data_IF_342064277682
#
_entry.id   IF_342064277682
#
_cell.length_a   1.000
_cell.length_b   1.000
_cell.length_c   1.000
_cell.angle_alpha   90.00
_cell.angle_beta   90.00
_cell.angle_gamma   90.00
#
_symmetry.space_group_name_H-M   'P 1'
#
loop_
_entity.id
_entity.type
_entity.pdbx_description
1 polymer ?
#
# COMPACT_ATOMS: atom_id res chain seq x y z
N UNK A 1 5.81 -56.86 -42.01
CA UNK A 1 4.57 -55.63 -42.29
C UNK A 1 4.88 -54.91 -40.91
N UNK A 2 5.52 -53.63 -40.66
CA UNK A 2 5.58 -52.82 -39.66
C UNK A 2 4.63 -51.96 -39.29
N UNK A 3 3.75 -51.85 -38.86
CA UNK A 3 2.77 -51.02 -38.64
C UNK A 3 3.30 -50.07 -37.74
N UNK A 4 3.29 -48.77 -38.18
CA UNK A 4 4.15 -47.15 -38.16
C UNK A 4 2.68 -46.52 -37.31
N UNK A 5 2.93 -46.52 -35.63
CA UNK A 5 2.00 -46.15 -34.96
C UNK A 5 2.20 -44.80 -35.27
N UNK A 6 1.37 -43.52 -35.70
CA UNK A 6 1.35 -42.20 -35.60
C UNK A 6 1.00 -41.81 -33.85
N UNK A 7 1.97 -40.93 -33.86
CA UNK A 7 1.79 -40.41 -32.01
C UNK A 7 1.49 -39.04 -32.68
N UNK A 8 -0.26 -38.81 -32.51
CA UNK A 8 -0.82 -37.43 -32.78
C UNK A 8 -0.36 -36.44 -31.80
N UNK A 9 1.11 -35.64 -31.92
CA UNK A 9 0.72 -34.62 -30.96
C UNK A 9 0.07 -33.85 -31.00
N UNK A 10 -0.78 -33.89 -29.76
CA UNK A 10 -1.76 -32.53 -29.52
C UNK A 10 -1.15 -31.49 -29.13
N UNK A 11 -1.04 -29.99 -29.95
CA UNK A 11 -0.29 -29.48 -29.62
C UNK A 11 -1.63 -28.35 -28.50
N UNK A 12 -1.76 -28.30 -27.47
CA UNK A 12 -2.15 -27.64 -26.55
C UNK A 12 -2.34 -26.22 -26.86
N UNK A 13 -2.90 -25.23 -26.89
CA UNK A 13 -2.85 -24.19 -27.50
C UNK A 13 -3.23 -23.51 -25.98
N UNK A 14 -2.15 -23.41 -25.45
CA UNK A 14 -2.33 -22.47 -24.32
C UNK A 14 -2.80 -21.17 -24.24
N UNK A 15 -3.61 -20.99 -24.51
CA UNK A 15 -4.66 -19.81 -24.83
C UNK A 15 -4.08 -19.14 -23.15
N UNK A 16 -3.22 -17.81 -23.20
CA UNK A 16 -2.90 -17.04 -21.76
C UNK A 16 -3.95 -16.16 -21.89
N UNK A 17 -4.94 -16.22 -21.66
CA UNK A 17 -6.17 -15.19 -21.13
C UNK A 17 -4.84 -14.85 -19.75
N UNK A 18 -4.87 -13.66 -19.97
CA UNK A 18 -3.88 -12.79 -18.97
C UNK A 18 -5.13 -12.64 -17.96
N UNK A 19 -5.10 -13.64 -16.95
CA UNK A 19 -5.29 -13.65 -15.42
C UNK A 19 -5.01 -12.46 -14.82
N UNK A 20 -5.36 -10.92 -14.35
CA UNK A 20 -4.93 -10.45 -13.96
C UNK A 20 -4.46 -11.23 -12.46
N UNK A 21 -2.92 -11.83 -12.27
CA UNK A 21 -2.96 -12.39 -10.58
C UNK A 21 -2.91 -11.12 -9.95
N UNK A 22 -3.73 -10.43 -9.01
CA UNK A 22 -4.11 -10.15 -8.24
C UNK A 22 -2.51 -10.67 -7.24
N UNK A 23 -1.70 -10.17 -7.05
CA UNK A 23 -0.04 -11.23 -6.09
C UNK A 23 -0.74 -11.27 -5.14
N UNK A 24 -0.92 -12.89 -5.36
CA UNK A 24 -0.86 -13.14 -3.68
C UNK A 24 0.74 -12.64 -3.03
N UNK A 25 -0.23 -11.99 -1.96
CA UNK A 25 0.89 -11.77 -0.94
C UNK A 25 1.76 -13.06 -0.44
N UNK A 26 2.77 -13.71 -0.88
CA UNK A 26 3.31 -14.87 -0.34
C UNK A 26 4.37 -14.49 1.16
N UNK A 27 4.04 -12.99 1.41
CA UNK A 27 5.02 -12.40 2.31
C UNK A 27 4.32 -12.30 3.55
N UNK A 28 4.53 -12.75 4.82
CA UNK A 28 4.12 -12.56 5.62
C UNK A 28 5.29 -12.02 6.95
N UNK A 29 4.69 -10.54 7.40
CA UNK A 29 3.14 -10.18 7.70
C UNK A 29 2.62 -9.65 5.92
N UNK A 30 1.48 -9.57 5.92
CA UNK A 30 0.87 -8.48 5.00
C UNK A 30 1.39 -7.05 5.50
N UNK A 31 1.75 -5.99 4.39
CA UNK A 31 1.93 -4.69 4.78
C UNK A 31 0.35 -4.06 4.14
N UNK A 32 -0.10 -3.34 4.92
CA UNK A 32 -1.49 -2.53 4.53
C UNK A 32 -1.28 -0.89 5.53
N UNK A 33 -2.06 -0.19 4.64
CA UNK A 33 -1.94 1.32 4.96
C UNK A 33 -2.98 1.44 5.89
N UNK A 34 -2.07 2.19 7.06
CA UNK A 34 -3.50 2.95 8.25
C UNK A 34 -4.70 3.66 7.72
N UNK A 35 -6.24 2.90 7.67
CA UNK A 35 -6.87 3.40 7.84
C UNK A 35 -7.68 2.69 6.12
N UNK A 36 -6.55 2.18 5.65
CA UNK A 36 -7.17 1.44 4.11
C UNK A 36 -8.02 0.69 4.26
N UNK A 37 -8.59 0.40 3.10
CA UNK A 37 -10.43 0.44 3.02
C UNK A 37 -10.61 -0.36 2.05
N UNK A 38 -11.30 -1.79 1.99
CA UNK A 38 -11.78 -2.53 0.86
C UNK A 38 -10.15 -3.61 0.56
N UNK A 39 -9.58 -3.73 1.29
CA UNK A 39 -8.26 -4.76 1.28
C UNK A 39 -8.86 -6.57 1.15
N UNK A 40 -8.65 -6.85 -0.04
CA UNK A 40 -8.83 -7.98 -0.50
C UNK A 40 -7.85 -9.17 0.29
N UNK A 41 -8.58 -9.81 0.87
CA UNK A 41 -7.96 -11.27 1.13
C UNK A 41 -8.61 -12.48 0.47
N UNK A 42 -8.37 -13.51 -0.38
CA UNK A 42 -8.68 -14.50 -0.73
C UNK A 42 -7.94 -15.85 -0.48
N UNK A 43 -8.34 -17.13 -0.38
CA UNK A 43 -8.35 -18.50 -0.83
C UNK A 43 -8.04 -18.91 -2.28
N UNK A 44 -7.99 -19.99 -2.72
CA UNK A 44 -8.57 -20.83 -3.71
C UNK A 44 -9.21 -21.22 -4.03
N UNK A 45 -10.63 -21.01 -4.20
CA UNK A 45 -12.06 -21.72 -4.36
C UNK A 45 -12.05 -23.24 -4.62
N UNK A 46 -12.33 -23.46 -3.71
CA UNK A 46 -12.45 -25.53 -3.31
C UNK A 46 -14.40 -25.83 -3.74
N UNK A 47 -14.26 -26.17 -5.09
CA UNK A 47 -16.12 -26.27 -5.06
C UNK A 47 -16.31 -27.10 -4.03
N UNK A 48 -17.78 -26.61 -3.43
CA UNK A 48 -18.85 -27.15 -2.56
C UNK A 48 -18.22 -26.76 -1.05
N UNK A 49 -16.98 -26.00 -1.13
CA UNK A 49 -16.71 -25.86 0.51
C UNK A 49 -16.87 -24.43 0.89
N UNK A 50 -17.71 -24.59 2.15
CA UNK A 50 -17.72 -22.82 2.23
C UNK A 50 -16.31 -22.42 3.46
N UNK A 51 -16.25 -21.02 3.69
CA UNK A 51 -14.99 -20.52 4.24
C UNK A 51 -15.65 -19.75 5.49
N UNK A 52 -15.01 -19.84 6.18
CA UNK A 52 -15.20 -18.88 7.88
C UNK A 52 -14.12 -18.28 7.89
N UNK A 53 -14.37 -16.80 8.04
CA UNK A 53 -13.18 -15.99 8.49
C UNK A 53 -13.06 -15.12 9.44
N UNK A 54 -11.88 -15.04 10.14
CA UNK A 54 -12.22 -13.87 11.40
C UNK A 54 -10.84 -12.90 10.97
N UNK A 55 -11.27 -11.54 11.41
CA UNK A 55 -10.84 -10.52 11.41
C UNK A 55 -10.16 -10.09 12.59
N UNK A 56 -9.02 -9.74 13.30
CA UNK A 56 -9.15 -9.23 14.51
C UNK A 56 -7.79 -8.52 14.74
N UNK A 57 -7.75 -7.52 15.61
CA UNK A 57 -6.18 -6.21 15.58
C UNK A 57 -6.04 -5.64 14.80
N UNK A 58 -5.59 -4.70 14.60
CA UNK A 58 -5.38 -3.59 13.88
C UNK A 58 -6.63 -2.68 13.63
N UNK A 59 -7.85 -3.07 14.28
CA UNK A 59 -8.48 -2.04 13.80
C UNK A 59 -9.77 -2.55 12.71
N UNK A 60 -9.47 -3.73 12.01
CA UNK A 60 -9.55 -4.44 11.10
C UNK A 60 -11.13 -5.34 11.17
N UNK A 61 -11.71 -4.93 10.23
CA UNK A 61 -13.47 -4.94 10.27
C UNK A 61 -13.77 -6.07 8.63
N UNK A 62 -14.15 -7.03 9.08
CA UNK A 62 -14.77 -7.94 7.72
C UNK A 62 -16.37 -6.77 7.24
N UNK A 63 -15.78 -6.79 5.92
CA UNK A 63 -16.95 -6.00 5.31
C UNK A 63 -17.74 -6.70 4.49
N UNK A 64 -17.43 -7.54 3.80
CA UNK A 64 -18.15 -8.56 2.81
C UNK A 64 -17.64 -9.72 2.30
N UNK A 65 -18.32 -10.44 2.17
CA UNK A 65 -17.53 -12.06 1.34
C UNK A 65 -17.54 -13.18 2.42
N UNK A 66 -18.15 -12.99 3.90
CA UNK A 66 -18.17 -14.24 4.66
C UNK A 66 -19.11 -15.09 4.07
N UNK A 67 -18.30 -16.95 4.30
CA UNK A 67 -18.93 -17.94 3.72
C UNK A 67 -18.08 -18.15 2.43
N UNK A 68 -17.63 -16.73 1.93
CA UNK A 68 -16.77 -17.39 0.17
C UNK A 68 -15.66 -17.61 0.38
N UNK A 69 -15.34 -17.63 -0.36
CA UNK A 69 -13.20 -18.30 -0.90
C UNK A 69 -12.42 -16.51 -0.66
N UNK A 70 -12.93 -15.43 -0.98
CA UNK A 70 -12.77 -14.11 -0.44
C UNK A 70 -13.77 -13.37 -0.31
N UNK A 71 -12.15 -12.20 1.06
CA UNK A 71 -13.64 -11.25 1.88
C UNK A 71 -12.80 -9.93 1.61
N UNK A 72 -13.31 -8.70 1.85
CA UNK A 72 -12.92 -7.32 1.99
C UNK A 72 -12.91 -6.61 3.46
N UNK A 73 -11.87 -6.12 3.81
CA UNK A 73 -11.45 -5.76 5.18
C UNK A 73 -11.23 -4.47 4.96
N UNK A 74 -11.86 -3.65 6.51
CA UNK A 74 -11.15 -1.98 6.47
C UNK A 74 -10.71 -2.58 7.22
N UNK A 75 -9.48 -1.50 7.42
CA UNK A 75 -8.24 -1.40 8.49
C UNK A 75 -8.52 -0.17 9.35
N UNK A 76 -7.91 0.03 10.99
CA UNK A 76 -7.51 1.01 11.49
C UNK A 76 -6.42 1.80 11.42
N UNK A 77 -6.23 2.94 12.33
CA UNK A 77 -5.64 3.56 12.08
C UNK A 77 -4.24 3.47 13.11
N UNK A 78 -4.14 2.55 14.11
CA UNK A 78 -3.00 2.34 14.81
C UNK A 78 -2.64 1.89 13.96
N UNK A 79 -0.81 2.20 13.85
CA UNK A 79 -0.11 1.16 13.25
C UNK A 79 0.73 0.11 14.10
N UNK A 80 1.09 -0.95 13.89
CA UNK A 80 1.96 -1.83 14.40
C UNK A 80 1.56 -3.37 13.50
N UNK A 81 1.92 -4.32 14.07
CA UNK A 81 1.92 -5.63 13.89
C UNK A 81 0.93 -6.58 14.61
N UNK A 82 0.22 -7.02 13.79
CA UNK A 82 -1.07 -7.41 14.48
C UNK A 82 -1.21 -9.05 14.23
N UNK A 83 -0.03 -10.31 14.91
CA UNK A 83 -0.10 -11.44 14.56
C UNK A 83 -1.14 -12.21 14.63
N UNK A 84 -1.61 -12.81 13.65
CA UNK A 84 -2.82 -14.13 12.90
C UNK A 84 -3.87 -12.86 13.21
N UNK A 85 -3.36 -11.61 12.16
CA UNK A 85 -4.70 -10.59 12.15
C UNK A 85 -5.77 -11.61 11.03
N UNK A 86 -5.78 -12.29 10.43
CA UNK A 86 -6.26 -12.72 9.49
C UNK A 86 -6.94 -14.40 9.57
N UNK A 87 -7.36 -14.62 9.71
CA UNK A 87 -7.92 -16.22 9.37
C UNK A 87 -8.66 -17.07 8.88
N UNK A 88 -8.64 -17.76 8.33
CA UNK A 88 -9.62 -18.64 7.45
C UNK A 88 -9.75 -20.23 7.83
N UNK A 89 -10.53 -20.40 7.84
CA UNK A 89 -10.86 -21.99 7.77
C UNK A 89 -11.68 -22.56 7.02
N UNK A 90 -11.67 -23.50 5.78
CA UNK A 90 -12.53 -24.18 5.11
C UNK A 90 -12.52 -25.09 5.44
N UNK A 91 -14.67 -25.05 5.41
CA UNK A 91 -15.31 -26.12 5.73
C UNK A 91 -15.65 -27.27 4.67
N UNK A 92 -15.19 -28.64 4.21
CA UNK A 92 -16.09 -29.34 3.10
C UNK A 92 -17.58 -29.61 3.14
N UNK A 93 -18.07 -29.83 1.86
CA UNK A 93 -19.27 -30.47 1.98
C UNK A 93 -20.26 -31.06 2.76
N UNK A 94 -19.36 -31.56 3.63
CA UNK A 94 -20.04 -32.58 4.99
C UNK A 94 -19.83 -31.54 6.05
N UNK A 95 -19.69 -30.19 6.38
CA UNK A 95 -19.27 -29.38 7.22
C UNK A 95 -17.78 -29.99 8.02
N UNK A 96 -17.25 -30.65 7.41
CA UNK A 96 -15.82 -31.25 8.00
C UNK A 96 -14.78 -29.90 8.12
N UNK A 97 -14.62 -28.96 8.86
CA UNK A 97 -13.74 -27.95 9.15
C UNK A 97 -11.98 -28.74 8.64
N UNK A 98 -11.59 -27.84 8.13
CA UNK A 98 -9.56 -27.56 7.89
C UNK A 98 -8.73 -27.47 9.44
N UNK A 99 -7.74 -27.29 9.25
CA UNK A 99 -6.88 -26.54 9.72
C UNK A 99 -6.76 -25.20 9.40
N UNK A 100 -7.41 -24.16 10.08
CA UNK A 100 -7.14 -22.30 10.06
C UNK A 100 -5.44 -22.21 9.50
N UNK A 101 -5.91 -21.55 8.46
CA UNK A 101 -4.82 -20.44 7.73
C UNK A 101 -4.56 -19.68 8.20
N UNK A 102 -3.82 -18.56 9.05
CA UNK A 102 -3.38 -17.61 9.66
C UNK A 102 -2.55 -16.57 8.75
N UNK A 103 -2.72 -15.38 8.99
CA UNK A 103 -1.70 -14.13 7.91
C UNK A 103 -1.65 -13.27 9.26
N UNK A 104 -0.48 -13.09 9.48
CA UNK A 104 -0.01 -11.26 10.18
C UNK A 104 0.17 -10.16 9.38
N UNK A 105 -0.43 -9.36 10.09
CA UNK A 105 -0.84 -8.06 9.14
C UNK A 105 -0.67 -6.82 10.06
N UNK A 106 0.54 -6.18 9.53
CA UNK A 106 1.41 -4.59 9.31
C UNK A 106 0.72 -3.54 9.11
N UNK A 107 -0.21 -3.00 9.86
CA UNK A 107 -1.14 -1.29 9.81
C UNK A 107 0.26 -0.68 9.48
N UNK A 108 0.23 0.05 8.75
CA UNK A 108 1.73 1.01 8.12
C UNK A 108 1.22 2.49 8.03
N UNK A 109 1.78 3.20 9.18
CA UNK A 109 1.03 4.75 9.31
C UNK A 109 1.96 5.67 8.77
N UNK A 110 2.09 6.87 7.89
CA UNK A 110 3.09 7.27 7.33
C UNK A 110 2.78 9.04 7.55
N UNK A 111 3.82 9.79 8.88
CA UNK A 111 3.44 10.65 8.84
C UNK A 111 5.31 11.74 8.20
N UNK A 112 5.02 12.55 7.74
CA UNK A 112 6.28 13.54 7.16
C UNK A 112 6.56 14.92 8.56
N UNK A 113 7.71 15.16 8.60
CA UNK A 113 7.82 16.59 9.23
C UNK A 113 7.02 18.00 8.83
N UNK A 114 6.29 18.90 9.39
CA UNK A 114 6.05 19.54 9.40
C UNK A 114 7.43 20.74 9.05
N UNK A 115 7.08 21.16 7.70
CA UNK A 115 8.31 22.28 7.13
C UNK A 115 7.76 23.51 6.65
N UNK A 116 8.66 24.50 7.10
CA UNK A 116 8.10 26.57 6.20
C UNK A 116 7.28 26.53 7.71
N UNK A 117 7.11 27.79 7.16
CA UNK A 117 7.07 28.41 5.67
C UNK A 117 8.44 28.94 5.25
N UNK A 118 8.50 28.86 4.34
CA UNK A 118 9.88 29.74 3.06
C UNK A 118 9.45 30.74 2.72
N UNK A 119 10.82 31.07 2.35
CA UNK A 119 10.95 32.23 1.60
C UNK A 119 11.94 31.98 0.26
N UNK A 120 11.60 32.41 -0.63
CA UNK A 120 12.02 31.79 -1.90
C UNK A 120 13.69 31.69 -2.16
N UNK A 121 14.09 32.22 -1.28
CA UNK A 121 15.98 32.07 -1.28
C UNK A 121 16.36 31.18 -0.33
N UNK A 122 15.42 30.60 0.72
CA UNK A 122 16.25 29.94 1.79
C UNK A 122 17.05 28.91 1.91
N UNK A 123 17.98 28.47 2.47
CA UNK A 123 18.28 27.02 2.29
C UNK A 123 17.65 25.62 2.27
N UNK A 124 18.09 24.91 1.82
CA UNK A 124 17.53 23.45 1.48
C UNK A 124 17.19 22.55 2.20
N UNK A 125 15.88 22.26 3.07
CA UNK A 125 15.82 21.38 3.97
C UNK A 125 15.58 20.21 3.78
N UNK A 126 16.05 19.04 4.67
CA UNK A 126 15.67 17.89 4.53
C UNK A 126 14.29 17.53 5.21
N UNK A 127 13.79 16.70 3.98
CA UNK A 127 12.46 16.03 4.63
C UNK A 127 12.48 15.14 5.01
N UNK A 128 11.94 14.83 6.77
CA UNK A 128 11.81 13.52 7.43
C UNK A 128 10.85 12.84 7.36
N UNK A 129 10.65 11.34 6.42
CA UNK A 129 9.23 10.04 7.00
C UNK A 129 9.36 9.94 7.96
N UNK A 130 8.12 9.42 8.41
CA UNK A 130 8.14 8.24 9.48
C UNK A 130 6.81 7.55 9.30
N UNK A 131 7.49 5.88 9.25
CA UNK A 131 8.61 5.14 9.45
C UNK A 131 10.05 6.01 8.20
N UNK A 132 11.28 5.73 9.12
CA UNK A 132 12.07 6.11 7.74
C UNK A 132 12.64 5.16 6.53
N UNK A 133 12.69 5.72 5.33
CA UNK A 133 13.28 4.70 4.72
C UNK A 133 12.55 5.09 3.08
N UNK A 134 11.48 5.50 3.07
CA UNK A 134 10.06 5.91 2.03
C UNK A 134 10.94 6.91 1.15
N UNK A 135 10.14 7.67 0.01
CA UNK A 135 10.58 8.39 -0.40
C UNK A 135 9.86 9.72 -0.95
N UNK A 136 10.59 10.59 -0.66
CA UNK A 136 9.31 12.08 -0.93
C UNK A 136 9.37 12.54 -2.53
N UNK A 137 8.48 13.28 -2.94
CA UNK A 137 7.98 13.37 -4.25
C UNK A 137 7.03 14.68 -4.11
N UNK A 138 7.70 15.94 -4.93
CA UNK A 138 6.98 16.89 -5.44
C UNK A 138 7.54 17.95 -5.78
N UNK A 139 6.77 19.21 -6.28
CA UNK A 139 7.45 20.26 -6.69
C UNK A 139 8.50 20.66 -5.93
N UNK A 140 9.92 21.10 -6.17
CA UNK A 140 11.21 21.21 -5.10
C UNK A 140 11.35 20.88 -4.50
N UNK A 141 11.42 19.04 -4.76
CA UNK A 141 11.84 17.99 -3.68
C UNK A 141 13.18 17.79 -4.84
N UNK A 142 14.33 17.60 -3.87
CA UNK A 142 15.70 16.80 -5.02
C UNK A 142 16.07 16.11 -3.76
N UNK A 143 16.23 14.73 -4.45
CA UNK A 143 17.13 13.49 -2.96
C UNK A 143 16.39 14.05 -1.40
N UNK A 144 15.38 13.92 -1.61
CA UNK A 144 14.72 13.29 0.08
C UNK A 144 14.70 15.07 0.49
N UNK A 145 14.92 16.67 -0.04
CA UNK A 145 14.93 17.62 0.12
C UNK A 145 14.32 18.08 -0.42
N UNK A 146 13.88 19.26 0.55
CA UNK A 146 13.09 20.70 -0.52
C UNK A 146 13.53 21.95 -0.62
N UNK A 147 13.98 22.15 -1.56
CA UNK A 147 14.43 23.59 -2.24
C UNK A 147 13.42 24.48 -2.44
N UNK A 148 13.20 25.71 -1.39
CA UNK A 148 12.57 26.56 -2.08
C UNK A 148 12.91 27.87 -3.15
N UNK A 149 13.80 27.83 -3.35
CA UNK A 149 14.58 28.35 -4.74
C UNK A 149 14.20 27.88 -6.08
N UNK A 150 14.19 26.44 -5.74
CA UNK A 150 13.46 25.42 -6.86
C UNK A 150 12.10 25.42 -6.99
N UNK A 151 11.33 25.22 -6.17
CA UNK A 151 9.74 25.51 -6.06
C UNK A 151 9.39 26.30 -6.61
N UNK A 152 10.06 27.55 -6.07
CA UNK A 152 9.34 29.19 -6.42
C UNK A 152 8.45 29.37 -5.41
N UNK A 153 7.46 30.48 -5.74
CA UNK A 153 6.76 31.20 -4.88
C UNK A 153 5.38 30.68 -5.13
N UNK A 154 4.60 29.68 -4.18
CA UNK A 154 3.77 29.28 -3.85
C UNK A 154 3.08 28.14 -2.93
N UNK A 155 2.17 27.47 -3.57
CA UNK A 155 1.67 26.53 -2.30
C UNK A 155 1.95 25.01 -2.87
N UNK A 156 2.31 24.07 -1.89
CA UNK A 156 3.01 22.90 -2.08
C UNK A 156 2.28 21.60 -1.78
N UNK A 157 2.18 20.48 -2.43
CA UNK A 157 2.00 19.21 -1.90
C UNK A 157 3.20 18.56 -2.17
N UNK A 158 3.27 18.26 -0.86
CA UNK A 158 4.99 16.91 -0.78
C UNK A 158 4.11 15.89 -0.35
N UNK A 159 4.46 14.73 -1.12
CA UNK A 159 4.41 13.26 -0.64
C UNK A 159 5.20 12.78 -0.18
N UNK A 160 4.98 11.74 0.67
CA UNK A 160 6.14 10.79 1.32
C UNK A 160 5.35 9.22 0.93
N UNK A 161 6.22 8.58 0.43
CA UNK A 161 5.55 6.87 -0.37
C UNK A 161 6.71 6.05 0.61
N UNK A 162 5.68 4.67 1.10
CA UNK A 162 6.48 4.00 1.58
C UNK A 162 5.74 2.74 1.39
N UNK A 163 6.37 1.36 0.86
CA UNK A 163 5.64 0.38 1.25
C UNK A 163 4.08 0.20 0.68
N UNK A 164 3.61 1.25 -0.49
CA UNK A 164 2.46 1.41 -1.03
C UNK A 164 1.74 2.07 -0.69
N UNK A 165 1.89 2.98 0.27
CA UNK A 165 1.23 3.74 1.43
C UNK A 165 1.97 5.26 1.35
N UNK A 166 1.03 6.36 1.10
CA UNK A 166 1.31 7.56 1.19
C UNK A 166 0.61 8.62 2.20
N UNK A 167 1.61 9.83 2.69
CA UNK A 167 1.14 10.49 3.41
C UNK A 167 1.26 12.07 2.93
N UNK A 168 0.96 12.77 2.78
CA UNK A 168 1.44 14.33 2.48
C UNK A 168 1.27 15.64 2.99
N UNK A 169 1.89 16.43 3.02
CA UNK A 169 2.50 17.95 3.59
C UNK A 169 2.14 18.93 2.90
N UNK A 170 2.09 20.02 3.30
CA UNK A 170 1.50 21.05 2.98
C UNK A 170 3.06 22.04 2.82
N UNK A 171 3.33 22.72 2.07
CA UNK A 171 4.71 23.59 2.27
C UNK A 171 4.44 24.96 1.34
N UNK A 172 4.30 25.97 1.98
CA UNK A 172 4.56 27.26 1.25
C UNK A 172 5.64 28.18 1.30
N UNK A 173 5.95 28.37 -0.19
CA UNK A 173 7.06 29.68 -0.12
C UNK A 173 6.61 30.64 -0.80
N UNK A 174 7.00 31.95 0.04
CA UNK A 174 6.75 32.99 0.27
C UNK A 174 7.52 34.16 -0.74
N UNK A 175 7.58 35.24 -1.13
CA UNK A 175 8.60 36.31 -1.65
C UNK A 175 8.97 36.86 -0.24
N UNK A 176 10.47 36.84 -0.75
CA UNK A 176 11.68 37.79 0.04
C UNK A 176 11.09 38.92 0.52
N UNK A 177 11.72 39.74 1.64
CA UNK A 177 11.09 41.38 1.53
C UNK A 177 12.19 41.58 0.18
N UNK A 178 11.34 42.92 -0.26
CA UNK A 178 12.16 44.17 -1.37
C UNK A 178 12.47 45.24 -0.13
N UNK A 179 14.00 45.12 -0.55
CA UNK A 179 14.09 46.44 0.53
C UNK A 179 14.74 47.53 -0.43
N UNK A 180 13.96 48.80 -0.40
CA UNK A 180 14.28 49.43 -1.17
C UNK A 180 15.70 50.35 -1.39
N UNK A 181 16.53 51.29 -2.75
CA UNK A 181 17.87 51.71 -2.06
C UNK A 181 17.77 53.05 -0.80
N UNK A 182 18.66 52.67 -0.33
CA UNK A 182 18.98 54.08 1.27
C UNK A 182 19.35 55.19 0.14
N UNK A 183 18.34 56.12 1.03
CA UNK A 183 18.18 57.38 0.57
C UNK A 183 19.10 57.95 1.87
N UNK A 184 19.63 59.20 1.25
CA UNK A 184 20.31 60.22 1.91
C UNK A 184 19.76 61.59 1.88
N UNK A 185 19.07 62.44 3.13
CA UNK A 185 19.29 64.06 2.74
C UNK A 185 20.22 64.45 3.08
#
# INVERSE_FOLDING_TARGET
KKTKTMKKLLTVLLVCFGLMTYGQTTINPDTVCANATGEQYFVTNTPTSTYNWTVTGGGGTLQTGQGSNSITVDWGAVSGLYPNAVEVIESNAANCPGTPILLDVFVLDLSGNLIGPFCAGDPTTPLVGNPAGGTWTGTGVVANAFQPSTAGVGNYILTYSMAGCNTTINVVVNNGPVTGPIQHY
#
